data_IF_373590357288
#
_entry.id   IF_373590357288
#
_cell.length_a   1.000
_cell.length_b   1.000
_cell.length_c   1.000
_cell.angle_alpha   90.00
_cell.angle_beta   90.00
_cell.angle_gamma   90.00
#
_symmetry.space_group_name_H-M   'P 1'
#
loop_
_entity.id
_entity.type
_entity.pdbx_description
1 polymer ?
#
# COMPACT_ATOMS: atom_id res chain seq x y z
N UNK A 1 -5.24 -0.43 6.28
CA UNK A 1 -4.83 0.49 4.80
C UNK A 1 -5.19 -0.89 4.24
N UNK A 2 -5.81 -0.71 2.91
CA UNK A 2 -5.87 -1.94 1.93
C UNK A 2 -4.96 -1.95 0.77
N UNK A 3 -4.95 -2.26 0.31
CA UNK A 3 -3.95 -2.75 -0.73
C UNK A 3 -3.76 -1.91 -1.53
N UNK A 4 -4.88 -0.98 -1.92
CA UNK A 4 -5.17 0.04 -2.99
C UNK A 4 -4.51 1.19 -2.37
N UNK A 5 -4.56 1.30 -1.39
CA UNK A 5 -4.48 2.61 -0.51
C UNK A 5 -2.63 2.21 -0.26
N UNK A 6 -2.48 1.06 0.20
CA UNK A 6 -0.96 0.95 0.08
C UNK A 6 -0.21 0.79 -1.69
N UNK A 7 -0.67 0.69 -2.61
CA UNK A 7 -0.53 0.95 -3.75
C UNK A 7 0.09 2.55 -3.91
N UNK A 8 -0.99 3.34 -3.93
CA UNK A 8 -0.69 5.04 -3.45
C UNK A 8 0.28 5.25 -3.03
N UNK A 9 0.53 4.97 -1.91
CA UNK A 9 1.77 5.44 -0.99
C UNK A 9 2.93 4.89 -0.78
N UNK A 10 2.82 3.42 -1.68
CA UNK A 10 4.24 3.37 -2.26
C UNK A 10 4.85 3.96 -3.49
N UNK A 11 4.13 4.55 -4.85
CA UNK A 11 4.12 5.22 -5.96
C UNK A 11 4.63 6.55 -4.99
N UNK A 12 4.20 7.18 -4.18
CA UNK A 12 4.54 8.25 -3.47
C UNK A 12 5.86 8.44 -2.67
N UNK A 13 5.88 7.05 -2.22
CA UNK A 13 7.27 6.79 -1.51
C UNK A 13 8.60 7.16 -2.32
N UNK A 14 8.22 5.76 -3.59
CA UNK A 14 9.22 5.82 -4.62
C UNK A 14 9.74 7.48 -5.58
N UNK A 15 8.59 8.34 -5.48
CA UNK A 15 8.81 9.34 -6.27
C UNK A 15 9.60 10.49 -5.64
N UNK A 16 9.22 10.10 -4.04
CA UNK A 16 10.07 11.28 -3.10
C UNK A 16 11.10 10.45 -2.97
N UNK A 17 11.74 9.25 -2.74
CA UNK A 17 13.24 8.46 -3.05
C UNK A 17 14.10 8.94 -3.72
N UNK A 18 13.40 9.19 -5.24
CA UNK A 18 13.89 9.46 -6.09
C UNK A 18 13.99 11.24 -6.55
N UNK A 19 13.53 11.87 -5.10
CA UNK A 19 13.37 13.64 -5.04
C UNK A 19 12.82 13.99 -6.63
N UNK A 20 11.96 13.35 -6.89
CA UNK A 20 11.22 14.02 -8.13
C UNK A 20 9.78 14.68 -7.59
N UNK A 21 9.38 15.66 -8.07
CA UNK A 21 8.74 16.31 -7.72
C UNK A 21 6.94 16.06 -8.62
N UNK A 22 5.73 16.18 -7.97
CA UNK A 22 4.60 15.14 -8.15
C UNK A 22 4.43 16.16 -10.31
N UNK A 23 4.85 17.30 -10.39
CA UNK A 23 4.76 17.77 -11.69
C UNK A 23 5.95 17.17 -12.51
N UNK A 24 7.03 16.68 -12.05
CA UNK A 24 8.26 15.99 -13.13
C UNK A 24 7.13 14.84 -13.79
N UNK A 25 6.81 14.02 -12.62
CA UNK A 25 6.58 12.80 -12.77
C UNK A 25 5.17 12.42 -13.46
N UNK A 26 3.95 13.98 -13.29
CA UNK A 26 3.22 14.20 -14.30
C UNK A 26 3.33 14.53 -15.84
N UNK A 27 4.18 14.93 -15.73
CA UNK A 27 5.15 15.20 -17.33
C UNK A 27 5.36 13.93 -18.20
N UNK A 28 6.19 13.23 -17.20
CA UNK A 28 6.71 11.81 -17.69
C UNK A 28 5.46 11.08 -18.33
N UNK A 29 4.50 10.90 -17.45
CA UNK A 29 3.88 10.00 -17.66
C UNK A 29 2.51 10.65 -18.16
N UNK A 30 2.10 11.52 -19.11
CA UNK A 30 1.37 12.27 -20.12
C UNK A 30 0.29 12.53 -19.14
N UNK A 31 -0.01 12.90 -17.89
CA UNK A 31 -0.88 13.04 -17.05
C UNK A 31 -0.92 14.74 -16.50
N UNK A 32 -2.28 15.59 -15.78
CA UNK A 32 -1.88 16.34 -14.66
C UNK A 32 -1.45 15.93 -13.40
N UNK A 33 -0.52 16.87 -12.68
CA UNK A 33 0.22 16.94 -11.42
C UNK A 33 -1.09 16.96 -10.38
N UNK A 34 -2.12 17.57 -10.72
CA UNK A 34 -3.11 17.36 -9.73
C UNK A 34 -4.11 15.52 -10.10
N UNK A 35 -3.51 14.97 -10.82
CA UNK A 35 -4.34 13.57 -10.91
C UNK A 35 -3.53 12.66 -10.00
N UNK A 36 -2.34 13.23 -10.51
CA UNK A 36 -0.80 12.46 -9.56
C UNK A 36 -0.96 12.61 -8.15
N UNK A 37 -1.56 13.56 -7.73
CA UNK A 37 -1.48 14.26 -6.60
C UNK A 37 -3.17 13.01 -5.76
N UNK A 38 -4.13 13.09 -6.34
CA UNK A 38 -4.90 12.31 -6.26
C UNK A 38 -4.81 10.61 -6.30
N UNK A 39 -4.04 10.10 -7.13
CA UNK A 39 -3.53 8.94 -6.76
C UNK A 39 -2.78 8.32 -5.74
N UNK A 40 -1.52 10.14 -5.54
CA UNK A 40 -0.93 9.49 -4.22
C UNK A 40 -1.73 9.79 -2.66
N UNK A 41 -2.76 10.54 -2.56
CA UNK A 41 -3.79 10.22 -1.96
C UNK A 41 -4.85 9.31 -1.28
N UNK A 42 -5.08 8.58 -2.60
CA UNK A 42 -6.22 7.65 -2.73
C UNK A 42 -7.35 8.22 -2.86
N UNK A 43 -7.48 9.19 -3.03
CA UNK A 43 -8.80 10.03 -3.32
C UNK A 43 -9.49 9.58 -4.57
N UNK A 44 -8.67 9.01 -5.66
CA UNK A 44 -9.40 8.97 -6.94
C UNK A 44 -8.79 6.66 -7.65
N UNK A 45 -9.33 6.16 -7.70
CA UNK A 45 -9.18 4.51 -8.05
C UNK A 45 -8.31 4.66 -8.78
N UNK A 46 -7.28 4.10 -8.60
CA UNK A 46 -5.80 3.85 -9.84
C UNK A 46 -6.58 2.87 -11.09
N UNK A 47 -6.59 3.00 -12.34
CA UNK A 47 -6.40 2.22 -13.30
C UNK A 47 -5.18 1.47 -13.54
N UNK A 48 -5.39 0.02 -13.91
CA UNK A 48 -4.27 -0.27 -14.53
C UNK A 48 -3.31 0.69 -15.50
N UNK A 49 -3.78 0.81 -16.24
CA UNK A 49 -2.97 1.24 -17.63
C UNK A 49 -2.19 2.61 -16.45
N UNK A 50 -3.24 3.68 -15.86
CA UNK A 50 -2.36 4.74 -15.46
C UNK A 50 -1.82 3.61 -14.07
N UNK A 51 -1.34 2.95 -13.14
CA UNK A 51 -0.37 2.50 -12.82
C UNK A 51 0.31 2.06 -13.60
N UNK A 52 1.09 1.41 -14.48
CA UNK A 52 1.69 1.20 -15.76
C UNK A 52 2.36 2.41 -15.88
N UNK A 53 1.87 3.19 -16.34
CA UNK A 53 2.02 4.49 -17.12
C UNK A 53 3.28 5.48 -16.11
N UNK A 54 2.76 5.58 -14.72
CA UNK A 54 3.32 5.62 -13.01
C UNK A 54 4.32 4.98 -13.16
N UNK A 55 4.59 3.46 -13.42
CA UNK A 55 5.49 2.43 -13.23
C UNK A 55 7.14 3.11 -14.31
N UNK A 56 6.41 3.40 -15.55
CA UNK A 56 7.06 3.67 -16.64
C UNK A 56 8.04 5.15 -16.17
N UNK A 57 7.13 5.98 -15.75
CA UNK A 57 7.75 7.41 -15.77
C UNK A 57 8.87 7.51 -14.63
N UNK A 58 8.15 6.56 -13.32
CA UNK A 58 9.10 6.43 -12.24
C UNK A 58 10.31 5.63 -12.64
N UNK A 59 10.39 4.98 -13.68
CA UNK A 59 11.69 3.46 -13.98
C UNK A 59 11.57 2.76 -13.04
N UNK A 60 10.68 2.19 -12.81
CA UNK A 60 10.62 1.03 -11.90
C UNK A 60 9.87 -0.25 -12.23
N UNK A 61 9.55 -1.35 -12.49
CA UNK A 61 8.84 -2.35 -12.55
C UNK A 61 7.58 -2.43 -11.49
N UNK A 62 6.85 -2.67 -12.03
CA UNK A 62 5.24 -2.84 -11.62
C UNK A 62 5.11 -4.08 -10.74
N UNK A 63 5.76 -4.46 -11.05
CA UNK A 63 6.01 -6.12 -10.03
C UNK A 63 6.32 -5.49 -8.54
N UNK A 64 7.37 -4.87 -8.54
CA UNK A 64 8.17 -4.62 -7.61
C UNK A 64 7.12 -3.45 -6.41
N UNK A 65 6.60 -2.69 -7.56
CA UNK A 65 5.56 -1.59 -6.43
C UNK A 65 4.44 -2.60 -5.97
N UNK A 66 3.98 -3.64 -6.97
CA UNK A 66 2.72 -4.62 -6.07
C UNK A 66 3.62 -4.88 -5.19
N UNK A 67 4.69 -5.80 -5.06
CA UNK A 67 5.25 -6.72 -3.90
C UNK A 67 5.09 -5.61 -2.72
N UNK A 68 6.00 -4.31 -2.75
CA UNK A 68 5.93 -3.45 -2.05
C UNK A 68 4.77 -3.34 -1.02
N UNK A 69 3.26 -3.10 -1.96
CA UNK A 69 2.38 -2.65 -1.39
C UNK A 69 1.77 -3.81 -0.69
N UNK A 70 1.71 -5.17 -1.29
CA UNK A 70 1.11 -6.18 -1.21
C UNK A 70 1.70 -6.28 1.19
N UNK A 71 3.16 -5.81 1.29
CA UNK A 71 3.92 -5.91 2.32
C UNK A 71 3.57 -5.24 2.97
N UNK A 72 3.26 -3.96 2.93
CA UNK A 72 2.66 -2.67 3.33
C UNK A 72 1.45 -2.67 3.89
N UNK A 73 0.43 -3.18 2.93
CA UNK A 73 -1.04 -3.89 3.63
C UNK A 73 -0.64 -5.02 5.08
N UNK A 74 0.25 -6.18 4.32
CA UNK A 74 0.20 -7.45 5.14
C UNK A 74 0.73 -6.48 6.56
N UNK A 75 1.56 -5.52 6.69
CA UNK A 75 2.19 -5.68 7.65
C UNK A 75 1.31 -4.13 8.92
N UNK A 76 0.26 -4.04 8.11
CA UNK A 76 -0.58 -2.98 8.85
C UNK A 76 -1.38 -3.56 9.05
N UNK A 77 -2.20 -4.59 8.77
CA UNK A 77 -2.82 -5.94 9.22
C UNK A 77 -2.67 -6.72 9.92
N UNK A 78 -1.07 -6.95 10.37
CA UNK A 78 -0.54 -7.54 11.72
C UNK A 78 -0.61 -6.54 12.80
N UNK A 79 -0.07 -5.26 12.96
CA UNK A 79 -0.39 -4.17 13.78
C UNK A 79 -1.62 -3.94 14.16
N UNK A 80 -3.05 -3.89 13.94
CA UNK A 80 -4.20 -3.44 13.72
C UNK A 80 -4.68 -4.73 14.42
N UNK A 81 -4.09 -5.94 14.85
CA UNK A 81 -4.55 -6.68 15.47
C UNK A 81 -3.85 -6.88 17.28
N UNK A 82 -4.79 -5.96 18.27
CA UNK A 82 -4.36 -6.58 19.66
C UNK A 82 -4.77 -8.28 19.68
N UNK A 83 -3.78 -8.86 19.72
CA UNK A 83 -3.37 -10.13 20.65
C UNK A 83 -4.25 -9.83 21.72
N UNK A 84 -5.76 -10.04 21.45
CA UNK A 84 -5.92 -11.18 22.79
C UNK A 84 -5.22 -12.08 23.37
N UNK A 85 -4.78 -11.91 24.61
CA UNK A 85 -4.02 -12.78 25.15
C UNK A 85 -4.41 -14.46 25.24
N UNK A 86 -4.31 -15.60 24.79
CA UNK A 86 -4.78 -16.80 25.15
C UNK A 86 -5.08 -17.12 26.44
N UNK A 87 -5.66 -16.57 27.15
CA UNK A 87 -5.99 -16.61 28.79
C UNK A 87 -6.34 -18.28 28.39
N UNK A 88 -5.92 -19.09 28.62
CA UNK A 88 -5.65 -20.17 28.74
C UNK A 88 -6.70 -20.85 29.43
N UNK A 89 -7.80 -21.27 29.39
CA UNK A 89 -9.23 -22.01 30.54
C UNK A 89 -8.09 -22.89 30.94
N UNK A 90 -8.06 -23.70 32.61
CA UNK A 90 -7.55 -23.91 33.00
C UNK A 90 -8.98 -25.32 33.18
N UNK A 91 -8.36 -26.68 33.04
CA UNK A 91 -9.38 -27.41 32.80
C UNK A 91 -10.10 -27.70 33.89
N UNK A 92 -10.91 -27.69 34.38
CA UNK A 92 -11.88 -27.92 35.76
C UNK A 92 -11.81 -29.67 35.50
N UNK A 93 -11.36 -30.25 36.43
CA UNK A 93 -11.38 -31.78 36.78
C UNK A 93 -12.88 -32.34 36.93
N UNK A 94 -13.26 -33.00 35.92
CA UNK A 94 -14.57 -33.84 36.71
C UNK A 94 -15.06 -34.93 38.30
N UNK A 95 -14.98 -34.40 38.87
CA UNK A 95 -15.80 -35.71 40.10
C UNK A 95 -16.36 -36.94 39.17
N UNK A 96 -16.30 -37.90 39.43
CA UNK A 96 -16.45 -38.88 39.35
C UNK A 96 -17.13 -39.67 40.32
N UNK A 97 -18.48 -40.76 39.90
CA UNK A 97 -19.59 -40.71 40.43
C UNK A 97 -20.30 -40.47 41.44
#
# INVERSE_FOLDING_TARGET
MDRTEALSHVLKRIREDKELTQLVVAGLAKMSAASVGNIETHRKGLRISTFFDLCDALGVRASDVLRQAEDEAAQHRGRSRPQKARTGRPPSKKPAP
#
